data_IF_647607649981
#
_entry.id   IF_647607649981
#
_cell.length_a   1.000
_cell.length_b   1.000
_cell.length_c   1.000
_cell.angle_alpha   90.00
_cell.angle_beta   90.00
_cell.angle_gamma   90.00
#
_symmetry.space_group_name_H-M   'P 1'
#
loop_
_entity.id
_entity.type
_entity.pdbx_description
1 polymer ?
#
# COMPACT_ATOMS: atom_id res chain seq x y z
N UNK A 1 26.97 -7.06 12.91
CA UNK A 1 26.14 -7.48 11.66
C UNK A 1 25.04 -6.07 11.82
N UNK A 2 24.93 -5.87 10.15
CA UNK A 2 24.42 -4.72 9.69
C UNK A 2 22.86 -4.65 9.38
N UNK A 3 22.25 -4.11 10.33
CA UNK A 3 20.57 -4.15 10.85
C UNK A 3 19.90 -3.77 9.71
N UNK A 4 20.55 -2.89 9.07
CA UNK A 4 20.10 -2.29 7.87
C UNK A 4 19.76 -3.04 6.25
N UNK A 5 21.06 -3.83 6.52
CA UNK A 5 21.19 -5.14 5.38
C UNK A 5 19.85 -6.13 5.12
N UNK A 6 19.91 -6.08 6.65
CA UNK A 6 19.35 -7.35 7.04
C UNK A 6 17.33 -6.80 6.50
N UNK A 7 17.05 -5.41 7.08
CA UNK A 7 15.66 -4.70 7.18
C UNK A 7 15.44 -4.36 5.16
N UNK A 8 16.60 -4.18 4.73
CA UNK A 8 16.71 -4.12 3.28
C UNK A 8 15.79 -5.91 2.59
N UNK A 9 16.76 -6.56 3.25
CA UNK A 9 16.30 -8.02 2.86
C UNK A 9 15.31 -8.31 2.84
N UNK A 10 14.64 -7.99 3.65
CA UNK A 10 13.47 -8.60 4.60
C UNK A 10 12.41 -7.87 3.34
N UNK A 11 12.58 -6.52 2.61
CA UNK A 11 11.54 -5.61 2.22
C UNK A 11 11.14 -6.19 1.05
N UNK A 12 12.08 -7.34 0.22
CA UNK A 12 12.24 -8.25 -0.68
C UNK A 12 11.03 -9.17 -0.66
N UNK A 13 10.30 -9.67 0.67
CA UNK A 13 9.44 -10.62 0.99
C UNK A 13 7.68 -9.61 0.24
N UNK A 14 7.84 -7.96 0.03
CA UNK A 14 7.12 -7.67 -0.54
C UNK A 14 6.41 -8.19 -2.09
N UNK A 15 7.47 -8.69 -2.43
CA UNK A 15 6.88 -9.05 -3.84
C UNK A 15 6.63 -10.53 -3.87
N UNK A 16 6.43 -11.66 -3.42
CA UNK A 16 5.72 -12.58 -2.96
C UNK A 16 4.51 -12.25 -2.39
N UNK A 17 4.13 -11.56 -1.48
CA UNK A 17 2.87 -10.90 -1.32
C UNK A 17 1.98 -10.27 -1.77
N UNK A 18 2.88 -9.53 -2.63
CA UNK A 18 2.02 -8.86 -3.79
C UNK A 18 1.96 -9.52 -4.94
N UNK A 19 2.07 -10.91 -5.17
CA UNK A 19 2.21 -11.63 -6.27
C UNK A 19 0.96 -12.36 -5.53
N UNK A 20 0.83 -12.94 -4.21
CA UNK A 20 -0.26 -13.22 -3.56
C UNK A 20 -1.36 -12.03 -3.95
N UNK A 21 -1.54 -11.01 -3.68
CA UNK A 21 -2.64 -10.10 -3.72
C UNK A 21 -3.16 -10.29 -5.30
N UNK A 22 -2.27 -10.09 -5.97
CA UNK A 22 -2.26 -10.52 -7.46
C UNK A 22 -3.64 -11.47 -7.51
N UNK A 23 -2.96 -12.82 -7.23
CA UNK A 23 -3.51 -13.70 -7.82
C UNK A 23 -4.79 -14.16 -6.90
N UNK A 24 -4.93 -13.89 -5.74
CA UNK A 24 -6.56 -13.46 -5.40
C UNK A 24 -7.42 -12.36 -5.78
N UNK A 25 -6.89 -11.46 -6.35
CA UNK A 25 -7.47 -10.11 -7.30
C UNK A 25 -8.21 -11.02 -8.71
N UNK A 26 -7.38 -11.86 -9.06
CA UNK A 26 -8.00 -12.56 -10.75
C UNK A 26 -8.64 -13.93 -10.44
N UNK A 27 -8.46 -14.91 -9.48
CA UNK A 27 -9.14 -15.96 -9.38
C UNK A 27 -10.60 -15.60 -9.29
N UNK A 28 -11.38 -14.75 -8.75
CA UNK A 28 -13.12 -14.84 -9.17
C UNK A 28 -13.33 -14.55 -10.73
N UNK A 29 -12.24 -14.08 -11.55
CA UNK A 29 -12.82 -13.86 -12.74
C UNK A 29 -12.39 -15.27 -13.87
N UNK A 30 -10.91 -15.41 -13.43
CA UNK A 30 -10.58 -17.03 -13.93
C UNK A 30 -11.38 -18.33 -13.65
N UNK A 31 -12.12 -18.18 -12.83
CA UNK A 31 -13.36 -19.55 -12.80
C UNK A 31 -14.40 -19.22 -13.82
N UNK A 32 -14.52 -17.72 -14.42
CA UNK A 32 -15.27 -17.89 -15.38
C UNK A 32 -16.80 -17.29 -14.47
N UNK A 33 -17.58 -16.03 -15.35
CA UNK A 33 -18.46 -15.43 -14.97
C UNK A 33 -19.97 -16.19 -14.59
N UNK A 34 -20.10 -17.76 -15.36
CA UNK A 34 -21.29 -18.58 -14.82
C UNK A 34 -21.08 -19.17 -13.62
N UNK A 35 -19.61 -19.56 -12.54
CA UNK A 35 -19.13 -19.56 -11.33
C UNK A 35 -19.67 -18.71 -10.69
N UNK A 36 -19.43 -17.37 -11.18
CA UNK A 36 -19.44 -16.02 -10.42
C UNK A 36 -20.61 -15.69 -9.94
N UNK A 37 -21.37 -16.19 -10.94
CA UNK A 37 -23.38 -15.41 -10.90
C UNK A 37 -24.17 -16.89 -9.69
N UNK A 38 -23.36 -17.68 -10.01
CA UNK A 38 -23.27 -18.95 -8.85
C UNK A 38 -22.90 -18.67 -7.51
N UNK A 39 -21.52 -18.19 -7.23
CA UNK A 39 -21.15 -18.14 -6.25
C UNK A 39 -20.53 -16.95 -5.64
N UNK A 40 -21.23 -15.70 -5.74
CA UNK A 40 -20.85 -14.28 -5.99
C UNK A 40 -20.31 -14.14 -4.38
N UNK A 41 -20.01 -14.85 -3.54
CA UNK A 41 -19.60 -14.66 -2.05
C UNK A 41 -17.86 -15.02 -2.50
N UNK A 42 -17.59 -15.36 -3.88
CA UNK A 42 -16.28 -15.61 -3.50
C UNK A 42 -15.54 -14.39 -3.86
N UNK A 43 -16.11 -13.32 -4.50
CA UNK A 43 -15.67 -11.54 -4.36
C UNK A 43 -14.74 -11.45 -3.65
N UNK A 44 -16.04 -11.37 -2.21
CA UNK A 44 -16.01 -11.16 -0.93
C UNK A 44 -14.93 -11.46 -0.51
N UNK A 45 -14.56 -12.62 -0.14
CA UNK A 45 -13.28 -13.83 0.56
C UNK A 45 -11.85 -12.93 -0.42
N UNK A 46 -12.12 -13.16 -1.82
CA UNK A 46 -10.74 -13.36 -2.43
C UNK A 46 -10.55 -11.44 -2.54
N UNK A 47 -11.30 -10.61 -2.61
CA UNK A 47 -11.14 -9.13 -1.99
C UNK A 47 -10.21 -9.13 -0.79
N UNK A 48 -11.03 -9.19 0.12
CA UNK A 48 -10.49 -9.85 1.80
C UNK A 48 -8.83 -9.90 1.77
N UNK A 49 -8.65 -11.23 1.18
CA UNK A 49 -7.52 -11.62 0.65
C UNK A 49 -6.47 -10.71 0.13
N UNK A 50 -7.00 -10.21 -0.89
CA UNK A 50 -6.33 -8.75 -1.69
C UNK A 50 -5.54 -8.07 -0.87
N UNK A 51 -7.04 -7.37 -0.54
CA UNK A 51 -6.15 -6.34 0.30
C UNK A 51 -5.50 -6.67 2.22
N UNK A 52 -5.60 -8.10 2.57
CA UNK A 52 -4.91 -8.60 3.39
C UNK A 52 -2.83 -8.76 3.04
N UNK A 53 -3.20 -9.35 1.74
CA UNK A 53 -1.59 -9.01 1.39
C UNK A 53 -0.95 -8.34 0.42
N UNK A 54 -1.87 -7.43 0.33
CA UNK A 54 -1.33 -6.14 -0.71
C UNK A 54 -0.74 -4.77 0.77
N UNK A 55 -1.74 -5.08 1.88
CA UNK A 55 -1.16 -3.88 3.09
C UNK A 55 -0.14 -4.70 3.59
N UNK A 56 -0.06 -6.10 4.12
CA UNK A 56 1.45 -6.86 3.98
C UNK A 56 2.41 -6.37 3.29
N UNK A 57 2.30 -6.58 2.32
CA UNK A 57 3.48 -6.35 0.77
C UNK A 57 3.62 -4.75 1.23
N UNK A 58 2.70 -3.74 1.18
CA UNK A 58 2.86 -2.37 0.90
C UNK A 58 4.36 -2.01 2.57
N UNK A 59 3.09 -2.78 3.82
CA UNK A 59 4.22 -2.77 5.13
C UNK A 59 5.07 -3.39 4.84
N UNK A 60 5.96 -4.15 4.38
CA UNK A 60 7.21 -4.79 4.03
C UNK A 60 8.17 -3.68 3.28
N UNK A 61 7.41 -2.97 2.26
CA UNK A 61 8.26 -2.32 1.59
C UNK A 61 8.64 -0.97 1.97
N UNK A 62 7.90 -0.61 3.12
CA UNK A 62 8.29 0.28 4.04
C UNK A 62 9.85 0.07 4.76
N UNK A 63 10.45 -1.18 4.52
CA UNK A 63 11.65 -1.43 4.93
C UNK A 63 12.93 -0.94 4.45
N UNK A 64 12.44 -0.89 2.83
CA UNK A 64 13.51 -0.43 2.15
C UNK A 64 14.75 0.66 2.67
N UNK A 65 15.28 1.01 1.41
CA UNK A 65 16.12 2.60 1.93
C UNK A 65 15.32 3.53 1.39
N UNK A 66 15.33 4.84 1.69
CA UNK A 66 14.53 5.80 1.47
C UNK A 66 15.30 7.10 0.93
N UNK A 67 16.97 6.61 1.12
CA UNK A 67 17.62 7.83 0.61
C UNK A 67 18.02 7.63 -0.85
N UNK A 68 17.84 6.51 -1.83
CA UNK A 68 17.45 6.05 -3.14
C UNK A 68 16.04 6.23 -3.32
N UNK A 69 15.84 6.92 -4.95
CA UNK A 69 14.75 6.59 -5.35
C UNK A 69 14.46 5.16 -6.46
N UNK A 70 13.52 5.20 -6.39
CA UNK A 70 13.16 3.41 -7.20
C UNK A 70 13.07 3.55 -8.71
N UNK A 71 12.84 4.71 -8.91
CA UNK A 71 12.44 5.22 -10.33
C UNK A 71 12.40 6.48 -11.24
N UNK A 72 13.29 7.02 -12.24
CA UNK A 72 13.12 8.82 -12.41
C UNK A 72 11.68 9.24 -12.50
N UNK A 73 10.12 8.44 -12.54
CA UNK A 73 9.09 9.12 -12.20
C UNK A 73 9.36 9.79 -10.73
N UNK A 74 9.22 8.52 -10.12
CA UNK A 74 9.33 8.54 -8.54
C UNK A 74 10.66 10.14 -8.35
N UNK A 75 11.61 10.22 -8.93
CA UNK A 75 12.53 11.07 -8.69
C UNK A 75 11.71 12.44 -9.50
N UNK A 76 10.86 12.68 -10.29
CA UNK A 76 10.50 14.14 -10.52
C UNK A 76 9.36 14.46 -9.85
N UNK A 77 8.68 13.63 -8.87
CA UNK A 77 7.37 14.24 -7.98
C UNK A 77 8.22 14.40 -6.41
N UNK A 78 9.42 13.39 -6.05
CA UNK A 78 10.25 13.97 -4.95
C UNK A 78 11.23 14.94 -4.97
N UNK A 79 11.35 15.48 -5.80
CA UNK A 79 12.80 16.66 -6.10
C UNK A 79 12.02 17.76 -6.19
N UNK A 80 10.81 17.72 -6.48
CA UNK A 80 9.99 18.99 -7.11
C UNK A 80 8.97 19.30 -5.47
N UNK A 81 9.29 20.48 -4.50
CA UNK A 81 8.29 20.55 -3.30
C UNK A 81 6.96 20.83 -3.84
N UNK A 82 6.72 21.26 -4.72
CA UNK A 82 5.10 21.09 -5.00
C UNK A 82 4.46 19.93 -5.07
N UNK A 83 5.34 19.11 -5.85
CA UNK A 83 4.69 17.79 -6.33
C UNK A 83 5.06 16.72 -5.51
N UNK A 84 6.02 16.98 -4.39
CA UNK A 84 5.96 16.12 -3.64
C UNK A 84 4.55 16.18 -2.41
N UNK A 85 4.48 17.36 -2.45
CA UNK A 85 3.57 17.96 -1.03
C UNK A 85 2.27 17.52 -1.70
N UNK A 86 1.91 17.76 -2.82
CA UNK A 86 0.78 16.78 -3.30
C UNK A 86 0.49 15.68 -2.86
N UNK A 87 1.39 15.04 -3.42
CA UNK A 87 1.22 13.13 -3.74
C UNK A 87 1.39 12.78 -2.13
N UNK A 88 1.76 13.58 -1.12
CA UNK A 88 2.01 13.55 0.33
C UNK A 88 0.84 13.55 1.01
N UNK A 89 -0.07 14.62 0.66
CA UNK A 89 -1.26 15.09 0.90
C UNK A 89 -2.59 14.46 0.69
N UNK A 90 -2.50 13.17 -0.99
CA UNK A 90 -3.30 12.74 -1.95
C UNK A 90 -2.85 11.36 -0.61
N UNK A 91 -2.01 10.61 -0.54
CA UNK A 91 -1.71 9.62 0.01
C UNK A 91 -2.30 9.39 1.67
N UNK A 92 -2.01 11.18 2.44
CA UNK A 92 -2.71 10.96 3.68
C UNK A 92 -4.23 10.85 3.45
N UNK A 93 -5.15 11.84 2.59
CA UNK A 93 -6.70 11.23 2.29
C UNK A 93 -7.09 10.04 2.15
N UNK A 94 -6.05 9.28 0.96
CA UNK A 94 -6.10 7.73 0.84
C UNK A 94 -6.46 6.95 2.39
N UNK A 95 -4.76 7.27 3.13
CA UNK A 95 -4.57 6.55 3.99
C UNK A 95 -6.06 6.95 5.37
N UNK A 96 -6.37 7.72 5.71
CA UNK A 96 -7.36 7.90 6.23
C UNK A 96 -8.48 7.77 5.86
N UNK A 97 -8.86 7.77 4.44
CA UNK A 97 -10.24 7.69 4.22
C UNK A 97 -10.39 5.72 4.06
N UNK A 98 -9.75 5.29 3.63
CA UNK A 98 -9.73 3.63 3.61
C UNK A 98 -9.95 3.37 5.12
N UNK A 99 -8.71 3.92 6.22
CA UNK A 99 -9.17 3.24 7.54
C UNK A 99 -10.41 3.72 7.64
N UNK A 100 -11.14 4.87 7.61
CA UNK A 100 -12.69 5.31 8.18
C UNK A 100 -13.31 4.48 7.71
N UNK A 101 -13.51 4.16 6.28
CA UNK A 101 -14.30 3.22 5.61
C UNK A 101 -13.84 1.72 6.08
N UNK A 102 -12.98 0.89 6.80
CA UNK A 102 -12.51 0.02 7.39
C UNK A 102 -13.12 -0.22 8.51
N UNK A 103 -12.97 1.36 9.29
CA UNK A 103 -13.42 1.14 10.90
C UNK A 103 -15.16 1.17 10.41
N UNK A 104 -15.67 2.28 9.75
CA UNK A 104 -17.13 2.29 10.03
C UNK A 104 -18.00 1.03 8.89
N UNK A 105 -17.15 0.45 8.01
CA UNK A 105 -17.72 -0.74 7.55
C UNK A 105 -17.78 -2.14 8.76
N UNK A 106 -16.79 -1.86 9.45
CA UNK A 106 -16.64 -3.36 10.48
C UNK A 106 -17.85 -2.77 11.30
N UNK A 107 -17.98 -1.97 11.89
CA UNK A 107 -19.18 -1.62 12.74
C UNK A 107 -20.57 -1.50 12.29
N UNK A 108 -21.00 -1.18 11.10
CA UNK A 108 -22.26 -0.75 10.45
C UNK A 108 -22.80 -2.23 10.18
N UNK A 109 -21.61 -2.79 9.55
CA UNK A 109 -22.33 -4.06 8.72
C UNK A 109 -23.00 -5.10 9.28
N UNK A 110 -23.92 -5.63 9.21
CA UNK A 110 -24.61 -7.01 9.97
C UNK A 110 -24.32 -8.19 9.26
N UNK A 111 -23.75 -8.30 7.94
CA UNK A 111 -23.28 -9.06 7.07
C UNK A 111 -21.70 -9.79 7.93
N UNK A 112 -21.63 -10.65 8.32
CA UNK A 112 -20.14 -11.27 8.48
C UNK A 112 -19.38 -11.29 7.18
N UNK A 113 -19.55 -11.58 5.49
CA UNK A 113 -18.89 -11.10 5.00
C UNK A 113 -17.88 -9.76 4.38
N UNK A 114 -18.67 -9.24 5.07
CA UNK A 114 -18.67 -7.44 4.90
C UNK A 114 -17.70 -7.10 6.10
N UNK A 115 -18.28 -7.62 7.20
CA UNK A 115 -16.91 -7.12 8.23
C UNK A 115 -16.05 -7.87 8.01
N UNK A 116 -15.45 -9.19 7.58
CA UNK A 116 -14.33 -9.62 7.12
C UNK A 116 -13.78 -8.72 6.18
N UNK A 117 -14.64 -8.35 4.97
CA UNK A 117 -13.84 -7.34 4.12
C UNK A 117 -13.24 -6.22 4.23
N UNK A 118 -14.14 -5.88 5.37
CA UNK A 118 -13.79 -4.36 6.29
C UNK A 118 -12.22 -4.43 7.24
N UNK A 119 -11.87 -5.62 8.08
CA UNK A 119 -10.67 -6.00 8.14
C UNK A 119 -9.91 -6.22 7.04
N UNK A 120 -9.99 -6.50 6.13
CA UNK A 120 -9.08 -6.68 5.10
C UNK A 120 -8.73 -4.86 4.88
N UNK A 121 -9.48 -4.00 4.67
CA UNK A 121 -9.73 -2.87 4.14
C UNK A 121 -8.53 -2.19 5.00
N UNK A 122 -8.68 -2.74 6.71
CA UNK A 122 -8.23 -1.92 7.54
C UNK A 122 -6.82 -2.40 7.55
N UNK A 123 -6.60 -3.75 7.24
CA UNK A 123 -4.94 -4.04 6.85
C UNK A 123 -4.40 -3.33 5.61
N UNK A 124 -5.29 -3.18 4.76
CA UNK A 124 -4.58 -2.25 3.97
C UNK A 124 -4.32 -0.90 4.40
N UNK A 125 -5.25 -0.39 5.21
CA UNK A 125 -5.20 0.77 5.61
C UNK A 125 -3.69 0.94 6.09
N UNK A 126 -3.52 0.06 7.60
CA UNK A 126 -2.29 0.23 7.90
C UNK A 126 -0.99 0.18 7.58
N UNK A 127 -1.20 -0.79 6.24
CA UNK A 127 0.08 -0.82 5.29
C UNK A 127 0.64 0.51 4.84
N UNK A 128 -0.90 1.70 4.43
CA UNK A 128 -0.90 2.73 3.78
C UNK A 128 -0.31 3.83 4.69
N UNK A 129 -0.41 3.63 6.13
CA UNK A 129 0.12 4.58 7.20
C UNK A 129 2.02 4.19 7.16
N UNK A 130 2.03 2.84 7.01
CA UNK A 130 3.61 2.52 6.85
C UNK A 130 4.32 3.20 5.62
N UNK A 131 3.66 2.99 4.72
CA UNK A 131 3.68 3.76 3.25
C UNK A 131 4.12 5.60 3.28
N UNK A 132 2.64 6.07 3.72
CA UNK A 132 2.63 7.52 3.83
C UNK A 132 4.19 8.08 4.57
N UNK A 133 4.92 7.38 6.08
CA UNK A 133 5.58 7.85 6.80
C UNK A 133 7.08 7.38 5.72
N UNK A 134 6.96 6.63 5.01
CA UNK A 134 8.15 6.10 3.92
C UNK A 134 7.67 7.15 3.14
N UNK A 135 7.06 7.30 2.43
CA UNK A 135 6.56 8.96 1.47
C UNK A 135 7.52 10.08 1.82
N UNK A 136 6.82 10.34 2.90
CA UNK A 136 7.50 11.51 3.90
C UNK A 136 8.98 11.40 4.02
N UNK A 137 9.68 10.55 4.51
CA UNK A 137 10.99 10.14 4.73
C UNK A 137 11.59 10.29 3.06
N UNK A 138 11.12 9.79 1.95
CA UNK A 138 11.88 9.88 0.77
C UNK A 138 11.78 11.21 -0.03
N UNK A 139 10.42 11.75 0.18
CA UNK A 139 10.72 13.57 -0.22
C UNK A 139 11.51 14.28 0.62
N UNK A 140 11.72 14.36 1.99
CA UNK A 140 12.83 14.88 2.81
C UNK A 140 14.26 15.17 2.62
N UNK A 141 14.61 13.61 2.01
CA UNK A 141 15.58 12.88 1.42
C UNK A 141 16.04 13.88 -0.04
N UNK A 142 15.02 14.12 -0.52
CA UNK A 142 15.24 14.19 -2.26
C UNK A 142 14.69 15.41 -2.48
N UNK A 143 13.96 16.43 -1.97
CA UNK A 143 13.47 18.01 -2.37
C UNK A 143 14.94 18.62 -2.24
N UNK A 144 14.87 19.58 -3.55
CA UNK A 144 16.06 19.89 -3.79
C UNK A 144 15.44 21.36 -2.96
N UNK A 145 14.43 21.42 -2.30
CA UNK A 145 14.36 23.48 -2.07
C UNK A 145 15.06 23.03 -0.24
N UNK A 146 15.64 22.05 0.01
CA UNK A 146 16.40 21.60 1.35
C UNK A 146 17.71 21.33 0.75
N UNK A 147 18.39 20.65 0.23
CA UNK A 147 18.95 19.62 -0.36
C UNK A 147 19.72 20.22 -1.74
N UNK A 148 19.64 21.65 -2.26
CA UNK A 148 20.49 22.25 -3.08
C UNK A 148 21.84 21.96 -3.22
N UNK A 149 22.50 20.94 -3.94
CA UNK A 149 24.20 21.47 -4.02
C UNK A 149 24.48 22.57 -4.09
N UNK A 150 25.28 23.31 -3.36
CA UNK A 150 26.07 24.27 -3.63
C UNK A 150 26.28 24.49 -5.06
N UNK A 151 25.74 25.41 -5.92
CA UNK A 151 26.05 26.11 -6.94
C UNK A 151 27.53 26.35 -6.89
N UNK A 152 28.04 25.50 -7.94
CA UNK A 152 29.60 24.99 -7.90
C UNK A 152 30.05 26.32 -9.20
#
# INVERSE_FOLDING_TARGET
>A
MNYRKIFQLISYLQYPLMLMGLFYALVPYLKGFDYLKENPDIIFENYNYTLIFMGLGISISTLQDTTKTQNNFSKKIWENPKKGKIAIGILSIMTFATIAIGIFGYFISVNEKLQQLSIGILIFGIGLIGFLKTALEVFENHRLDKNAAPKS
#
